data_IF_644442205414
#
_entry.id   IF_644442205414
#
_cell.length_a   1.000
_cell.length_b   1.000
_cell.length_c   1.000
_cell.angle_alpha   90.00
_cell.angle_beta   90.00
_cell.angle_gamma   90.00
#
_symmetry.space_group_name_H-M   'P 1'
#
loop_
_entity.id
_entity.type
_entity.pdbx_description
1 polymer ?
#
# COMPACT_ATOMS: atom_id res chain seq x y z
N UNK A 1 22.28 18.00 23.73
CA UNK A 1 22.10 17.17 22.65
C UNK A 1 21.26 17.49 20.97
N UNK A 2 22.17 18.06 20.20
CA UNK A 2 20.92 18.62 18.85
C UNK A 2 19.72 18.01 18.91
N UNK A 3 19.12 18.43 18.83
CA UNK A 3 17.24 17.90 18.39
C UNK A 3 17.42 17.67 17.06
N UNK A 4 17.53 16.68 16.22
CA UNK A 4 17.62 16.43 15.17
C UNK A 4 16.27 16.53 14.09
N UNK A 5 15.89 17.31 13.35
CA UNK A 5 14.66 17.42 12.83
C UNK A 5 14.34 15.91 12.29
N UNK A 6 13.05 16.04 12.44
CA UNK A 6 12.56 14.07 11.64
C UNK A 6 11.38 14.67 10.65
N UNK A 7 12.22 13.37 9.71
CA UNK A 7 11.10 13.36 8.24
C UNK A 7 10.58 12.19 8.56
N UNK A 8 9.40 11.99 8.61
CA UNK A 8 9.13 11.03 7.56
C UNK A 8 8.55 10.88 6.46
N UNK A 9 8.70 9.82 6.23
CA UNK A 9 8.07 9.11 4.79
C UNK A 9 7.23 8.30 4.76
N UNK A 10 5.99 8.49 4.01
CA UNK A 10 5.75 7.71 2.83
C UNK A 10 5.98 6.56 2.28
N UNK A 11 5.71 5.42 1.79
CA UNK A 11 6.27 4.12 1.19
C UNK A 11 5.25 4.30 -0.12
N UNK A 12 4.32 3.42 -0.38
CA UNK A 12 3.89 3.21 -1.42
C UNK A 12 3.83 4.29 -2.59
N UNK A 13 4.50 4.57 -3.70
CA UNK A 13 4.20 5.42 -4.23
C UNK A 13 5.16 6.82 -3.83
N UNK A 14 6.08 6.55 -3.08
CA UNK A 14 6.96 8.03 -2.38
C UNK A 14 8.08 7.09 -2.59
N UNK A 15 8.25 5.75 -2.23
CA UNK A 15 9.84 4.85 -2.24
C UNK A 15 9.94 4.15 -2.90
N UNK A 16 8.37 3.51 -3.47
CA UNK A 16 8.74 2.14 -4.39
C UNK A 16 7.34 2.15 -4.98
N UNK A 17 7.36 2.15 -6.39
CA UNK A 17 6.17 1.46 -6.78
C UNK A 17 5.30 0.69 -6.49
N UNK A 18 3.93 1.21 -6.34
CA UNK A 18 2.83 0.20 -5.97
C UNK A 18 1.59 0.23 -6.88
N UNK A 19 1.18 1.89 -6.75
CA UNK A 19 -0.50 1.80 -8.32
C UNK A 19 -0.14 1.13 -9.24
N UNK A 20 0.91 0.78 -10.25
CA UNK A 20 1.20 0.19 -11.20
C UNK A 20 0.43 -1.28 -10.92
N UNK A 21 1.09 -1.92 -9.96
CA UNK A 21 0.67 -3.20 -9.68
C UNK A 21 -0.82 -3.37 -9.63
N UNK A 22 -1.15 -2.61 -8.38
CA UNK A 22 -2.95 -2.38 -8.65
C UNK A 22 -3.44 -2.39 -10.46
N UNK A 23 -3.08 -1.58 -10.91
CA UNK A 23 -3.69 -1.31 -12.27
C UNK A 23 -3.74 -2.41 -13.33
N UNK A 24 -1.91 -3.01 -13.23
CA UNK A 24 -2.18 -4.23 -13.69
C UNK A 24 -3.24 -5.76 -13.38
N UNK A 25 -3.02 -5.73 -12.30
CA UNK A 25 -3.78 -6.41 -11.67
C UNK A 25 -5.37 -6.54 -12.24
N UNK A 26 -6.13 -4.94 -12.09
CA UNK A 26 -7.47 -4.36 -12.52
C UNK A 26 -7.43 -4.75 -14.54
N UNK A 27 -6.55 -4.64 -14.87
CA UNK A 27 -6.73 -5.10 -16.51
C UNK A 27 -7.04 -6.46 -16.64
N UNK A 28 -6.25 -6.99 -16.05
CA UNK A 28 -6.66 -8.84 -16.22
C UNK A 28 -7.76 -9.19 -15.51
N UNK A 29 -8.38 -8.38 -14.51
CA UNK A 29 -9.73 -9.18 -14.20
C UNK A 29 -11.01 -8.41 -14.81
N UNK A 30 -10.72 -7.18 -15.94
CA UNK A 30 -11.11 -6.70 -17.00
C UNK A 30 -11.13 -7.82 -18.25
N UNK A 31 -9.93 -8.20 -18.52
CA UNK A 31 -9.76 -9.15 -19.84
C UNK A 31 -10.73 -10.23 -19.41
N UNK A 32 -10.50 -10.70 -18.10
CA UNK A 32 -11.76 -12.14 -17.77
C UNK A 32 -13.28 -11.74 -17.62
N UNK A 33 -13.73 -10.54 -18.02
CA UNK A 33 -15.02 -10.23 -17.47
C UNK A 33 -15.18 -9.16 -18.48
N UNK A 34 -15.05 -9.38 -20.00
CA UNK A 34 -15.36 -8.34 -21.05
C UNK A 34 -16.91 -8.03 -21.26
N UNK A 35 -17.55 -8.98 -20.51
CA UNK A 35 -19.01 -8.52 -20.57
C UNK A 35 -19.64 -7.49 -18.99
N UNK A 36 -19.22 -7.02 -18.52
CA UNK A 36 -19.10 -6.11 -17.39
C UNK A 36 -18.84 -4.65 -18.55
N UNK A 37 -19.93 -3.51 -17.84
CA UNK A 37 -19.98 -2.60 -18.77
C UNK A 37 -19.47 -1.52 -17.32
N UNK A 38 -18.30 -0.91 -17.44
CA UNK A 38 -17.92 0.02 -17.06
C UNK A 38 -17.14 -0.66 -15.86
N UNK A 39 -16.16 -1.49 -16.28
CA UNK A 39 -15.45 -1.95 -14.84
C UNK A 39 -14.90 -1.56 -13.94
N UNK A 40 -14.10 -0.83 -14.36
CA UNK A 40 -13.69 0.38 -14.06
C UNK A 40 -14.07 1.05 -12.49
N UNK A 41 -15.15 1.30 -12.85
CA UNK A 41 -16.09 2.32 -12.21
C UNK A 41 -16.63 1.03 -10.72
N UNK A 42 -17.08 -0.02 -11.48
CA UNK A 42 -17.46 -1.13 -10.73
C UNK A 42 -16.69 -1.40 -9.61
N UNK A 43 -15.61 -1.75 -10.14
CA UNK A 43 -14.56 -1.88 -9.42
C UNK A 43 -14.34 -0.85 -8.16
N UNK A 44 -14.18 0.11 -8.26
CA UNK A 44 -13.99 1.33 -8.23
C UNK A 44 -15.16 1.41 -6.11
N UNK A 45 -16.23 1.01 -7.09
CA UNK A 45 -17.71 1.31 -6.41
C UNK A 45 -17.35 -0.11 -5.19
N UNK A 46 -17.08 -0.65 -5.64
CA UNK A 46 -17.19 -2.16 -4.64
C UNK A 46 -15.97 -1.82 -3.44
N UNK A 47 -15.04 -1.51 -3.95
CA UNK A 47 -13.75 -1.37 -2.97
C UNK A 47 -13.95 -0.24 -1.78
N UNK A 48 -14.89 0.54 -2.44
CA UNK A 48 -14.93 1.62 -1.51
C UNK A 48 -16.33 1.50 -0.32
N UNK A 49 -17.12 0.37 -1.03
CA UNK A 49 -18.01 -0.29 0.09
C UNK A 49 -17.31 -1.15 0.57
N UNK A 50 -15.95 -1.64 0.79
CA UNK A 50 -15.26 -2.62 0.97
C UNK A 50 -14.15 -2.79 2.29
N UNK A 51 -13.71 -1.30 1.88
CA UNK A 51 -12.21 -0.81 2.84
C UNK A 51 -12.80 -0.81 3.98
N UNK A 52 -14.04 -0.73 4.24
CA UNK A 52 -14.98 -0.99 5.86
C UNK A 52 -14.36 -2.10 6.92
N UNK A 53 -14.86 -2.99 6.05
CA UNK A 53 -14.23 -4.17 6.09
C UNK A 53 -13.39 -5.16 6.28
N UNK A 54 -12.57 -4.80 5.22
CA UNK A 54 -11.15 -5.68 4.58
C UNK A 54 -9.96 -4.43 4.74
N UNK A 55 -10.07 -2.92 5.28
CA UNK A 55 -8.85 -2.35 4.57
C UNK A 55 -8.40 -2.47 3.23
N UNK A 56 -7.44 -1.39 3.87
CA UNK A 56 -6.52 -1.51 2.26
C UNK A 56 -5.75 -2.20 2.09
N UNK A 57 -5.23 -1.96 1.05
CA UNK A 57 -4.18 -3.24 0.41
C UNK A 57 -4.51 -4.60 -0.40
N UNK A 58 -3.87 -5.55 -0.91
CA UNK A 58 -3.61 -6.35 -2.26
C UNK A 58 -5.21 -7.27 -1.70
N UNK A 59 -5.12 -7.33 -0.01
CA UNK A 59 -5.64 -8.90 0.32
C UNK A 59 -7.48 -8.49 0.42
N UNK A 60 -7.68 -6.78 0.86
CA UNK A 60 -9.38 -5.94 0.28
C UNK A 60 -9.79 -6.00 -1.10
N UNK A 61 -8.58 -6.05 -1.86
CA UNK A 61 -8.43 -5.65 -3.38
C UNK A 61 -8.90 -6.89 -3.99
N UNK A 62 -8.43 -7.60 -3.91
CA UNK A 62 -8.58 -9.61 -4.64
C UNK A 62 -9.94 -10.01 -3.90
N UNK A 63 -10.77 -9.78 -2.41
CA UNK A 63 -11.86 -9.70 -2.08
C UNK A 63 -12.90 -8.83 -2.95
N UNK A 64 -12.67 -7.99 -3.15
CA UNK A 64 -13.34 -6.93 -4.04
C UNK A 64 -13.58 -7.17 -5.49
N UNK A 65 -13.09 -7.90 -6.13
CA UNK A 65 -12.22 -8.38 -7.85
C UNK A 65 -13.67 -9.75 -7.53
N UNK A 66 -13.17 -10.64 -6.53
CA UNK A 66 -13.60 -11.99 -6.53
C UNK A 66 -15.37 -11.56 -5.95
N UNK A 67 -15.78 -10.31 -5.39
CA UNK A 67 -17.51 -10.14 -5.60
C UNK A 67 -17.74 -9.37 -6.53
N UNK A 68 -16.79 -8.73 -7.32
CA UNK A 68 -17.28 -8.34 -8.37
C UNK A 68 -18.08 -9.10 -9.38
N UNK A 69 -16.54 -10.32 -9.50
CA UNK A 69 -16.72 -11.62 -10.45
C UNK A 69 -18.57 -12.30 -10.09
N UNK A 70 -18.58 -12.43 -8.83
CA UNK A 70 -19.76 -13.07 -8.11
C UNK A 70 -21.01 -12.20 -8.63
N UNK A 71 -21.14 -10.92 -8.13
CA UNK A 71 -22.18 -10.06 -8.69
C UNK A 71 -22.60 -9.87 -9.96
N UNK A 72 -21.46 -9.82 -11.10
CA UNK A 72 -21.76 -9.69 -12.33
C UNK A 72 -21.73 -10.94 -12.72
N UNK A 73 -21.48 -12.63 -12.61
CA UNK A 73 -21.81 -13.65 -13.13
C UNK A 73 -22.77 -13.87 -13.84
N UNK A 74 -24.17 -13.30 -13.98
CA UNK A 74 -25.10 -13.48 -14.56
C UNK A 74 -25.45 -14.92 -13.96
N UNK A 75 -25.90 -15.05 -13.24
CA UNK A 75 -25.54 -16.68 -12.22
C UNK A 75 -24.63 -17.74 -12.93
N UNK A 76 -24.02 -17.47 -13.32
CA UNK A 76 -22.91 -18.68 -13.97
C UNK A 76 -21.73 -17.76 -13.73
N UNK A 77 -20.98 -18.79 -12.09
CA UNK A 77 -19.79 -18.17 -11.60
C UNK A 77 -18.55 -18.93 -12.19
N UNK A 78 -18.12 -18.58 -13.20
CA UNK A 78 -16.82 -19.34 -13.75
C UNK A 78 -15.89 -19.64 -12.49
N UNK A 79 -15.51 -21.06 -11.73
CA UNK A 79 -14.31 -21.57 -11.07
C UNK A 79 -13.01 -21.05 -11.71
N UNK A 80 -12.64 -21.41 -12.81
CA UNK A 80 -11.42 -21.06 -13.37
C UNK A 80 -11.59 -19.14 -13.16
N UNK A 81 -12.15 -18.26 -13.71
CA UNK A 81 -12.20 -17.48 -13.65
C UNK A 81 -11.57 -16.64 -11.95
N UNK A 82 -12.37 -17.72 -11.03
CA UNK A 82 -12.40 -17.54 -9.88
C UNK A 82 -10.67 -17.67 -9.32
N UNK A 83 -10.24 -18.91 -9.55
CA UNK A 83 -8.99 -19.36 -9.96
C UNK A 83 -7.65 -18.37 -10.24
N UNK A 84 -8.12 -17.43 -11.42
CA UNK A 84 -7.25 -16.77 -11.91
C UNK A 84 -6.87 -16.24 -11.43
N UNK A 85 -8.20 -15.00 -10.23
CA UNK A 85 -8.21 -13.85 -9.89
C UNK A 85 -7.62 -14.13 -8.31
N UNK A 86 -7.56 -14.90 -7.20
CA UNK A 86 -6.62 -15.77 -6.67
C UNK A 86 -5.21 -15.60 -7.38
N UNK A 87 -4.99 -16.11 -8.58
CA UNK A 87 -3.93 -15.88 -8.82
C UNK A 87 -3.17 -15.04 -8.75
N UNK A 88 -3.86 -13.82 -9.36
CA UNK A 88 -3.96 -12.62 -9.80
C UNK A 88 -3.15 -11.92 -8.23
N UNK A 89 -4.35 -12.06 -7.37
CA UNK A 89 -3.58 -11.79 -5.80
C UNK A 89 -2.16 -12.59 -5.47
N UNK A 90 -2.36 -13.37 -5.51
CA UNK A 90 -0.35 -13.98 -5.35
C UNK A 90 0.51 -13.60 -6.20
N UNK A 91 0.44 -13.48 -7.29
CA UNK A 91 1.03 -12.59 -8.12
C UNK A 91 1.64 -11.19 -7.25
N UNK A 92 0.48 -10.48 -7.17
CA UNK A 92 0.93 -9.38 -6.29
C UNK A 92 1.70 -9.19 -5.05
N UNK A 93 1.40 -10.09 -4.26
CA UNK A 93 2.40 -10.60 -2.91
C UNK A 93 3.61 -11.27 -3.02
N UNK A 94 3.82 -12.04 -4.18
CA UNK A 94 5.25 -12.49 -4.42
C UNK A 94 6.07 -11.25 -5.15
N UNK A 95 5.58 -10.06 -5.34
CA UNK A 95 6.40 -9.35 -6.28
C UNK A 95 7.73 -9.13 -5.58
N UNK A 96 8.39 -8.41 -6.71
CA UNK A 96 9.68 -7.77 -5.90
C UNK A 96 9.32 -6.45 -6.12
N UNK A 97 9.80 -5.59 -5.38
CA UNK A 97 9.79 -3.96 -4.48
C UNK A 97 10.90 -3.28 -5.43
N UNK A 98 10.13 -2.25 -6.26
CA UNK A 98 10.84 -1.69 -7.29
C UNK A 98 11.00 -0.45 -6.68
N UNK A 99 12.35 0.11 -6.16
CA UNK A 99 12.40 1.60 -5.67
C UNK A 99 12.00 2.92 -7.09
N UNK A 100 12.09 3.80 -6.58
CA UNK A 100 11.51 4.96 -7.16
C UNK A 100 13.07 5.58 -7.72
N UNK A 101 13.49 5.97 -9.13
CA UNK A 101 14.67 6.47 -9.24
C UNK A 101 15.09 7.53 -7.83
N UNK A 102 16.64 7.34 -7.54
CA UNK A 102 17.00 8.02 -6.72
C UNK A 102 16.83 7.91 -5.10
N UNK A 103 16.05 7.40 -4.52
CA UNK A 103 15.42 7.01 -3.26
C UNK A 103 16.16 6.71 -2.53
N UNK A 104 16.99 5.57 -3.33
CA UNK A 104 17.90 5.04 -1.72
C UNK A 104 19.32 5.98 -2.01
N UNK A 105 19.78 7.08 -2.79
CA UNK A 105 20.29 7.73 -2.77
C UNK A 105 20.33 8.71 -1.57
N UNK A 106 19.03 9.69 -1.83
CA UNK A 106 18.21 10.65 -1.31
C UNK A 106 18.14 10.01 0.54
N UNK A 107 17.90 8.75 0.61
CA UNK A 107 17.46 8.62 2.07
C UNK A 107 19.03 8.05 2.67
N UNK A 108 19.57 7.94 2.11
CA UNK A 108 21.19 7.69 2.41
C UNK A 108 22.00 9.11 2.94
N UNK A 109 21.55 9.89 2.07
CA UNK A 109 22.02 11.38 2.10
C UNK A 109 21.21 12.34 3.74
N UNK A 110 19.77 11.85 3.38
CA UNK A 110 18.71 12.75 4.79
C UNK A 110 19.66 11.95 6.01
N UNK A 111 19.60 10.58 5.97
CA UNK A 111 20.16 10.15 7.29
C UNK A 111 21.49 10.06 8.00
N UNK A 112 22.27 10.59 7.18
CA UNK A 112 23.75 11.40 7.77
C UNK A 112 23.43 12.57 9.08
N UNK A 113 21.90 13.49 8.75
CA UNK A 113 21.36 14.56 9.05
C UNK A 113 20.37 14.73 10.40
N UNK A 114 19.58 14.02 9.55
CA UNK A 114 17.92 13.89 9.92
C UNK A 114 17.76 12.50 10.41
N UNK A 115 17.28 12.83 11.62
CA UNK A 115 16.09 11.05 12.04
C UNK A 115 15.06 10.49 11.23
N UNK A 116 14.50 9.40 10.39
CA UNK A 116 13.89 9.49 9.36
C UNK A 116 12.87 7.99 10.01
N UNK A 117 11.81 8.27 9.78
CA UNK A 117 10.82 7.46 10.26
C UNK A 117 9.99 6.90 9.34
N UNK A 118 9.73 5.95 8.75
CA UNK A 118 8.98 5.25 7.78
C UNK A 118 7.45 5.30 8.24
N UNK A 119 6.27 5.96 7.65
CA UNK A 119 4.77 5.57 8.31
C UNK A 119 3.86 5.16 6.90
N UNK A 120 3.78 3.73 6.96
CA UNK A 120 2.71 3.58 5.80
C UNK A 120 1.38 3.30 6.17
N UNK A 121 0.72 3.27 5.18
CA UNK A 121 -0.81 2.61 5.54
C UNK A 121 -1.12 1.62 4.63
N UNK A 122 -1.69 0.46 5.57
CA UNK A 122 -1.99 -0.79 4.84
C UNK A 122 -2.52 -1.98 5.57
N UNK A 123 -2.32 -3.15 4.73
CA UNK A 123 -2.40 -4.40 5.68
C UNK A 123 -0.85 -4.79 6.46
N UNK A 124 -1.14 -5.31 7.47
CA UNK A 124 0.27 -5.13 8.49
C UNK A 124 1.37 -5.87 7.56
N UNK A 125 1.06 -7.18 7.39
CA UNK A 125 2.13 -8.47 6.65
C UNK A 125 2.50 -8.25 5.33
N UNK A 126 1.27 -7.39 4.41
CA UNK A 126 2.20 -6.61 3.32
C UNK A 126 2.82 -5.72 3.27
N UNK A 127 2.58 -4.55 4.32
CA UNK A 127 3.76 -3.29 4.28
C UNK A 127 4.87 -4.01 4.93
N UNK A 128 4.96 -4.93 6.11
CA UNK A 128 6.01 -5.91 7.11
C UNK A 128 7.25 -6.03 5.72
N UNK A 129 6.25 -7.03 4.67
CA UNK A 129 6.81 -7.61 3.71
C UNK A 129 7.73 -6.41 2.69
N UNK A 130 7.00 -5.83 2.18
CA UNK A 130 7.08 -4.70 1.22
C UNK A 130 8.46 -3.78 1.78
N UNK A 131 8.79 -3.50 3.39
CA UNK A 131 9.23 -2.77 4.11
C UNK A 131 10.60 -3.95 4.00
N UNK A 132 10.95 -4.69 4.20
CA UNK A 132 12.00 -5.78 4.20
C UNK A 132 12.66 -6.12 3.14
N UNK A 133 11.65 -6.25 2.31
CA UNK A 133 12.09 -6.50 0.61
C UNK A 133 12.89 -5.16 0.08
N UNK A 134 12.49 -4.33 0.46
CA UNK A 134 12.78 -2.42 0.07
C UNK A 134 14.47 -2.82 -0.12
N UNK A 135 15.10 -3.24 1.43
CA UNK A 135 15.97 -2.71 1.66
C UNK A 135 16.67 -1.98 2.22
N UNK A 136 15.71 -0.77 2.80
CA UNK A 136 15.43 0.58 2.86
C UNK A 136 15.55 0.55 4.37
N UNK A 137 15.03 -0.63 5.19
CA UNK A 137 15.15 -0.21 6.55
C UNK A 137 16.55 0.60 7.43
N UNK A 138 17.44 0.10 6.50
CA UNK A 138 18.84 1.01 7.46
C UNK A 138 19.10 1.99 7.27
N UNK A 139 18.18 2.69 6.73
CA UNK A 139 17.85 4.05 7.12
C UNK A 139 16.66 4.96 8.04
N UNK A 140 16.49 4.27 8.09
CA UNK A 140 14.93 4.56 8.84
C UNK A 140 15.44 4.03 10.59
N UNK A 141 14.93 5.03 11.41
CA UNK A 141 14.93 4.76 13.08
C UNK A 141 13.66 3.58 13.33
N UNK A 142 12.52 4.20 12.96
CA UNK A 142 11.45 3.19 13.05
C UNK A 142 10.41 3.35 12.15
N UNK A 143 9.90 2.44 11.97
CA UNK A 143 8.54 2.08 10.96
C UNK A 143 7.31 1.82 11.39
N UNK A 144 6.68 2.68 11.20
CA UNK A 144 4.88 2.73 11.73
C UNK A 144 3.99 2.22 10.71
N UNK A 145 3.26 1.27 10.61
CA UNK A 145 2.37 0.83 9.96
C UNK A 145 0.90 0.73 10.41
N UNK A 146 0.08 2.08 9.78
CA UNK A 146 -1.03 2.11 10.35
C UNK A 146 -2.38 1.72 9.58
N UNK A 147 -3.59 1.66 9.98
CA UNK A 147 -4.70 1.47 9.41
C UNK A 147 -4.82 2.53 8.57
N UNK A 148 -5.09 3.60 9.24
CA UNK A 148 -5.21 5.20 8.50
C UNK A 148 -4.00 6.38 8.73
N UNK A 149 -3.88 7.06 7.64
CA UNK A 149 -3.12 8.33 8.07
C UNK A 149 -4.03 9.82 8.32
N UNK A 150 -4.62 9.73 9.67
CA UNK A 150 -4.99 10.80 10.23
C UNK A 150 -4.13 11.91 11.31
N UNK A 151 -5.29 12.52 12.05
CA UNK A 151 -4.71 13.61 12.74
C UNK A 151 -4.27 13.00 14.18
N UNK A 152 -5.16 12.14 14.37
CA UNK A 152 -4.76 11.52 15.78
C UNK A 152 -3.57 10.24 15.58
N UNK A 153 -3.97 9.43 14.66
CA UNK A 153 -2.55 8.46 14.01
C UNK A 153 -1.37 9.11 14.13
N UNK A 154 -1.07 10.20 13.55
CA UNK A 154 0.18 11.41 13.74
C UNK A 154 0.06 11.73 14.68
N UNK A 155 -0.26 11.93 15.52
CA UNK A 155 -0.13 12.53 17.41
C UNK A 155 0.53 11.24 18.12
N UNK A 156 -0.22 9.63 17.83
CA UNK A 156 -0.12 9.30 18.32
C UNK A 156 1.93 8.44 18.20
N UNK A 157 1.54 8.43 17.25
CA UNK A 157 3.05 8.11 15.98
C UNK A 157 4.15 9.07 17.05
N UNK A 158 3.96 10.46 17.04
CA UNK A 158 4.78 11.69 17.53
C UNK A 158 5.12 11.34 19.17
N UNK A 159 3.77 10.99 19.44
CA UNK A 159 4.21 10.88 20.91
C UNK A 159 4.69 9.85 21.30
N UNK A 160 4.36 8.40 20.99
CA UNK A 160 5.70 7.12 20.84
C UNK A 160 6.87 7.37 20.90
N UNK A 161 7.23 8.34 19.65
CA UNK A 161 8.82 8.62 19.30
C UNK A 161 9.26 9.74 20.08
N UNK A 162 8.72 10.10 20.58
CA UNK A 162 8.76 11.89 21.58
C UNK A 162 9.26 12.44 20.79
N UNK A 163 8.20 12.83 19.87
CA UNK A 163 8.59 13.99 18.79
C UNK A 163 7.92 14.89 18.96
N UNK A 164 8.68 16.32 18.78
CA UNK A 164 7.53 17.25 18.73
C UNK A 164 6.54 17.58 17.42
N UNK A 165 5.24 18.12 17.59
CA UNK A 165 5.14 18.63 15.96
C UNK A 165 5.73 19.28 14.94
N UNK A 166 6.00 20.55 15.91
CA UNK A 166 7.12 21.24 15.13
C UNK A 166 8.28 20.86 14.88
N UNK A 167 8.84 19.96 15.04
CA UNK A 167 10.39 19.52 14.33
C UNK A 167 9.96 18.40 13.45
N UNK A 168 9.16 17.80 13.05
CA UNK A 168 8.67 17.17 11.95
C UNK A 168 7.72 17.53 10.85
N UNK A 169 8.62 16.78 9.85
CA UNK A 169 8.14 16.83 8.16
C UNK A 169 7.48 15.32 7.67
N UNK A 170 6.45 15.53 6.86
CA UNK A 170 6.21 14.23 6.32
C UNK A 170 6.39 14.75 4.90
N UNK A 171 7.02 13.70 4.40
CA UNK A 171 7.08 13.26 2.78
C UNK A 171 6.22 12.23 2.17
N UNK A 172 5.31 12.64 1.16
CA UNK A 172 4.85 11.85 0.48
C UNK A 172 3.19 12.23 0.41
#
# INVERSE_FOLDING_TARGET
MSNKQIIGFDADDTLWENEVFFHQAQMKFIELHPHIKDPEEVIFQIEKENIKFYGYGIKGFILSLLEASVRFSNNKTDFQNIDKIIKIGKDMLAQTIQLLPEVEETLRHLSEHYMLIMITKGDLLDQQRKVEKSGLLKYFSSTEIVSEKDEQTYLEILEKNNISPKDFLMVG
#
